data_IF_450667408011
#
_entry.id   IF_450667408011
#
_cell.length_a   1.000
_cell.length_b   1.000
_cell.length_c   1.000
_cell.angle_alpha   90.00
_cell.angle_beta   90.00
_cell.angle_gamma   90.00
#
_symmetry.space_group_name_H-M   'P 1'
#
loop_
_entity.id
_entity.type
_entity.pdbx_description
1 polymer ?
#
# COMPACT_ATOMS: atom_id res chain seq x y z
N UNK A 1 24.09 -17.96 9.38
CA UNK A 1 24.04 -16.73 9.97
C UNK A 1 22.20 -16.38 10.48
N UNK A 2 21.72 -17.06 11.27
CA UNK A 2 20.79 -16.65 12.51
C UNK A 2 20.15 -15.49 12.77
N UNK A 3 18.33 -16.18 12.31
CA UNK A 3 17.59 -15.16 12.76
C UNK A 3 17.69 -14.81 14.45
N UNK A 4 16.94 -13.90 15.07
CA UNK A 4 16.38 -13.76 16.61
C UNK A 4 15.02 -13.32 16.48
N UNK A 5 14.51 -14.25 17.26
CA UNK A 5 12.97 -14.17 17.66
C UNK A 5 13.53 -13.81 18.96
N UNK A 6 12.58 -13.31 19.58
CA UNK A 6 12.50 -12.20 20.66
C UNK A 6 11.73 -12.49 21.69
N UNK A 7 11.88 -13.54 22.64
CA UNK A 7 11.26 -14.12 23.50
C UNK A 7 12.26 -14.31 24.97
N UNK A 8 12.26 -14.22 25.91
CA UNK A 8 12.86 -14.33 27.78
C UNK A 8 13.55 -12.88 28.15
N UNK A 9 12.49 -12.76 29.01
CA UNK A 9 13.24 -11.77 30.10
C UNK A 9 12.38 -12.26 30.92
N UNK A 10 13.51 -13.34 32.21
CA UNK A 10 13.53 -13.49 33.36
C UNK A 10 12.48 -13.90 34.56
N UNK A 11 12.64 -15.35 34.91
CA UNK A 11 12.16 -15.91 36.06
C UNK A 11 13.17 -15.32 37.44
N UNK A 12 12.60 -15.08 38.41
CA UNK A 12 13.22 -15.70 39.49
C UNK A 12 12.36 -15.07 41.02
N UNK A 13 11.73 -15.82 42.07
CA UNK A 13 11.63 -15.43 43.19
C UNK A 13 11.00 -16.65 43.96
N UNK A 14 11.51 -17.17 44.93
CA UNK A 14 11.69 -18.51 45.66
C UNK A 14 11.03 -18.69 46.96
N UNK A 15 10.13 -19.34 47.42
CA UNK A 15 9.83 -20.06 48.95
C UNK A 15 9.57 -18.76 49.74
N UNK A 16 8.73 -19.46 51.04
CA UNK A 16 8.75 -19.90 52.37
C UNK A 16 7.68 -20.89 52.94
N UNK A 17 7.68 -21.91 52.92
CA UNK A 17 6.77 -23.04 53.54
C UNK A 17 6.75 -22.17 55.32
N UNK A 18 5.62 -22.28 55.90
CA UNK A 18 5.16 -22.10 57.15
C UNK A 18 4.08 -22.80 57.44
N UNK A 19 4.06 -24.52 58.28
CA UNK A 19 3.26 -25.36 58.42
C UNK A 19 3.21 -25.01 60.23
N UNK A 20 2.08 -24.75 60.84
CA UNK A 20 2.05 -24.68 62.15
C UNK A 20 0.43 -25.49 62.47
N UNK A 21 0.56 -26.47 63.30
CA UNK A 21 -0.94 -27.42 64.17
C UNK A 21 -1.00 -26.91 64.86
N UNK A 22 -2.36 -27.03 65.26
CA UNK A 22 -3.07 -27.18 66.77
C UNK A 22 -2.88 -26.51 67.41
N UNK A 23 -4.40 -26.11 68.11
CA UNK A 23 -4.49 -26.41 69.56
C UNK A 23 -6.14 -25.83 69.84
N UNK A 24 -7.00 -27.46 70.38
CA UNK A 24 -8.20 -27.14 71.25
C UNK A 24 -7.83 -26.32 72.38
N UNK A 25 -8.62 -25.93 72.82
CA UNK A 25 -8.81 -25.37 73.90
C UNK A 25 -10.64 -24.76 74.09
N UNK A 26 -10.93 -25.75 75.03
CA UNK A 26 -12.26 -25.41 75.43
C UNK A 26 -12.56 -24.55 76.64
N UNK A 27 -12.89 -23.55 76.72
CA UNK A 27 -13.28 -23.08 78.25
C UNK A 27 -14.46 -22.17 78.49
N UNK A 28 -15.43 -22.51 79.00
CA UNK A 28 -16.38 -22.42 79.63
C UNK A 28 -16.76 -20.78 80.20
N UNK A 29 -18.20 -20.37 80.57
CA UNK A 29 -18.75 -19.21 80.97
C UNK A 29 -18.86 -17.91 80.34
N UNK A 30 -20.65 -18.09 80.42
CA UNK A 30 -21.38 -17.61 81.67
C UNK A 30 -21.62 -15.83 81.11
N UNK A 31 -22.51 -15.31 80.82
CA UNK A 31 -23.63 -14.25 80.58
C UNK A 31 -22.63 -12.97 80.85
N UNK A 32 -23.28 -12.42 80.01
CA UNK A 32 -23.20 -10.26 80.38
C UNK A 32 -23.47 -9.93 78.62
N UNK A 33 -24.64 -9.57 79.06
CA UNK A 33 -25.85 -8.69 78.68
C UNK A 33 -25.41 -7.81 77.25
N UNK A 34 -26.97 -7.98 76.98
CA UNK A 34 -27.20 -7.11 75.66
C UNK A 34 -26.89 -5.44 75.30
N UNK A 35 -26.03 -5.39 74.78
CA UNK A 35 -26.04 -3.59 73.96
C UNK A 35 -25.82 -3.85 72.60
N UNK A 36 -26.87 -2.92 72.08
CA UNK A 36 -27.12 -3.17 70.62
C UNK A 36 -25.60 -2.46 69.90
N UNK A 37 -25.11 -3.16 69.42
CA UNK A 37 -24.02 -2.74 68.58
C UNK A 37 -25.10 -1.76 67.18
N UNK A 38 -24.25 -0.23 67.46
CA UNK A 38 -24.25 0.85 66.33
C UNK A 38 -23.52 -0.08 64.93
N UNK A 39 -24.31 -0.74 64.20
CA UNK A 39 -23.31 -1.10 62.56
C UNK A 39 -23.11 0.85 62.33
N UNK A 40 -21.62 1.18 62.24
CA UNK A 40 -21.20 1.79 61.37
C UNK A 40 -21.28 1.55 59.86
N UNK A 41 -22.09 2.06 59.27
CA UNK A 41 -21.95 1.45 57.53
C UNK A 41 -20.90 2.02 57.45
N UNK A 42 -19.58 1.81 57.02
CA UNK A 42 -18.59 2.18 56.46
C UNK A 42 -19.10 2.23 54.69
N UNK A 43 -19.40 3.22 53.78
CA UNK A 43 -19.87 3.51 52.67
C UNK A 43 -18.61 3.27 52.21
N UNK A 44 -18.49 2.01 51.23
CA UNK A 44 -17.21 1.77 50.04
C UNK A 44 -17.70 2.94 48.95
N UNK A 45 -16.08 4.01 49.15
CA UNK A 45 -16.12 4.69 47.82
C UNK A 45 -16.14 4.25 46.53
N UNK A 46 -17.05 5.12 46.16
CA UNK A 46 -17.79 4.41 44.69
C UNK A 46 -16.77 4.63 43.60
N UNK A 47 -15.75 5.21 43.49
CA UNK A 47 -14.24 5.57 42.67
C UNK A 47 -14.09 4.26 42.28
N UNK A 48 -14.11 2.65 43.10
CA UNK A 48 -13.64 1.61 42.36
C UNK A 48 -14.20 1.04 41.47
N UNK A 49 -15.50 1.41 41.16
CA UNK A 49 -16.16 1.25 39.87
C UNK A 49 -16.69 1.59 38.64
N UNK A 50 -14.75 2.30 38.29
CA UNK A 50 -14.64 3.39 37.10
C UNK A 50 -13.06 2.70 36.52
N UNK A 51 -12.59 1.93 37.41
CA UNK A 51 -11.61 0.69 37.12
C UNK A 51 -11.91 0.13 35.70
N UNK A 52 -12.68 -0.55 35.57
CA UNK A 52 -13.43 -1.62 34.61
C UNK A 52 -13.60 -1.24 32.93
N UNK A 53 -13.90 0.24 33.06
CA UNK A 53 -14.32 0.93 31.79
C UNK A 53 -13.24 1.32 31.39
N UNK A 54 -12.13 1.77 31.92
CA UNK A 54 -11.08 2.48 31.06
C UNK A 54 -10.45 1.02 30.24
N UNK A 55 -10.28 0.14 31.53
CA UNK A 55 -9.38 -1.21 30.76
C UNK A 55 -10.13 -1.58 29.50
N UNK A 56 -11.38 -2.04 29.35
CA UNK A 56 -12.64 -2.77 28.25
C UNK A 56 -12.00 -1.43 26.76
N UNK A 57 -12.26 -0.05 27.46
CA UNK A 57 -11.96 0.81 26.08
C UNK A 57 -10.13 0.55 25.47
N UNK A 58 -9.46 0.69 26.39
CA UNK A 58 -7.93 0.14 26.09
C UNK A 58 -8.19 -0.65 25.22
N UNK A 59 -8.57 -2.18 25.69
CA UNK A 59 -8.54 -3.48 25.22
C UNK A 59 -9.03 -3.20 23.68
N UNK A 60 -10.29 -2.38 23.91
CA UNK A 60 -11.24 -2.19 22.75
C UNK A 60 -10.17 -1.53 21.56
N UNK A 61 -9.97 -0.44 21.76
CA UNK A 61 -8.94 0.26 20.76
C UNK A 61 -7.41 -0.68 20.77
N UNK A 62 -7.25 -0.95 21.10
CA UNK A 62 -6.04 -2.22 21.02
C UNK A 62 -6.50 -3.35 19.84
N UNK A 63 -7.52 -3.24 19.86
CA UNK A 63 -8.21 -4.87 18.94
C UNK A 63 -8.94 -3.60 17.31
N UNK A 64 -9.25 -2.18 17.57
CA UNK A 64 -9.27 -1.81 16.50
C UNK A 64 -7.74 -1.49 16.03
N UNK A 65 -7.06 -1.21 16.31
CA UNK A 65 -5.56 -0.79 16.04
C UNK A 65 -4.99 -1.94 14.97
N UNK A 66 -5.37 -3.24 15.82
CA UNK A 66 -4.76 -4.45 15.04
C UNK A 66 -5.65 -5.22 13.77
N UNK A 67 -7.05 -4.31 13.78
CA UNK A 67 -8.08 -4.49 12.91
C UNK A 67 -7.37 -3.96 11.70
N UNK A 68 -6.98 -2.77 12.05
CA UNK A 68 -6.50 -1.72 10.87
C UNK A 68 -4.99 -2.27 9.89
N UNK A 69 -4.64 -2.94 10.78
CA UNK A 69 -3.26 -4.00 10.16
C UNK A 69 -4.05 -4.94 9.18
N UNK A 70 -4.99 -4.60 8.14
CA UNK A 70 -5.34 -5.57 7.53
C UNK A 70 -4.64 -5.46 6.37
N UNK A 71 -3.48 -6.88 6.33
CA UNK A 71 -2.70 -6.44 4.36
C UNK A 71 -3.55 -6.56 3.59
N UNK A 72 -3.86 -5.69 3.07
CA UNK A 72 -4.46 -5.64 1.65
C UNK A 72 -3.73 -6.29 0.48
N UNK A 73 -4.36 -7.14 -0.37
CA UNK A 73 -3.26 -7.66 -1.46
C UNK A 73 -2.27 -6.68 -2.25
N UNK A 74 -1.40 -6.89 -2.37
CA UNK A 74 -0.81 -5.98 -3.21
C UNK A 74 -1.41 -5.57 -4.11
N UNK A 75 -1.90 -4.41 -4.86
CA UNK A 75 -2.38 -4.16 -6.16
C UNK A 75 -1.03 -3.82 -7.03
N UNK A 76 -1.25 -4.25 -8.07
CA UNK A 76 0.18 -3.67 -9.56
C UNK A 76 -0.35 -1.94 -9.91
N UNK A 77 0.64 -1.21 -9.56
CA UNK A 77 0.73 0.47 -9.64
C UNK A 77 1.54 0.70 -10.57
N UNK A 78 1.58 1.78 -10.91
CA UNK A 78 2.58 2.48 -12.04
C UNK A 78 3.99 2.80 -10.99
N UNK A 79 5.06 2.93 -11.67
CA UNK A 79 6.34 2.79 -10.87
C UNK A 79 6.03 4.26 -9.95
N UNK A 80 6.88 4.13 -9.03
CA UNK A 80 7.34 5.97 -8.64
C UNK A 80 8.15 6.58 -9.37
N UNK A 81 7.68 7.72 -10.15
CA UNK A 81 8.67 8.60 -11.01
C UNK A 81 9.15 9.50 -10.45
N UNK A 82 10.24 9.86 -9.72
CA UNK A 82 11.12 11.28 -9.22
C UNK A 82 11.71 11.88 -10.48
N UNK A 83 10.73 13.13 -11.46
CA UNK A 83 11.08 13.21 -12.57
C UNK A 83 12.29 13.98 -11.98
N UNK A 84 13.12 14.09 -13.35
CA UNK A 84 15.00 14.71 -13.01
C UNK A 84 15.72 13.77 -12.49
N UNK A 85 15.13 12.11 -11.27
CA UNK A 85 15.62 11.49 -11.09
C UNK A 85 15.89 10.01 -11.36
N UNK A 86 15.00 9.79 -11.61
CA UNK A 86 14.46 8.00 -11.99
C UNK A 86 14.63 7.97 -13.42
N UNK A 87 15.60 6.49 -13.68
CA UNK A 87 15.80 6.44 -15.05
C UNK A 87 15.01 5.26 -15.50
N UNK A 88 14.87 5.90 -17.05
CA UNK A 88 14.17 4.95 -17.72
C UNK A 88 14.06 3.67 -18.07
N UNK A 89 13.72 2.35 -17.75
CA UNK A 89 14.25 0.77 -18.05
C UNK A 89 14.42 0.52 -19.13
N UNK A 90 14.02 1.32 -20.63
CA UNK A 90 14.64 1.24 -21.79
C UNK A 90 15.96 2.01 -22.54
N UNK A 91 15.91 3.25 -22.46
CA UNK A 91 17.11 4.10 -23.20
C UNK A 91 18.06 4.33 -21.95
N UNK A 92 17.07 4.34 -20.64
CA UNK A 92 18.59 4.77 -19.70
C UNK A 92 18.63 5.96 -19.57
N UNK A 93 17.75 7.13 -19.94
CA UNK A 93 17.54 8.54 -19.76
C UNK A 93 16.94 8.43 -18.19
N UNK A 94 17.26 9.92 -18.09
CA UNK A 94 16.58 10.83 -16.64
C UNK A 94 14.93 11.06 -17.28
N UNK A 95 14.02 10.38 -17.04
CA UNK A 95 12.59 10.79 -16.89
C UNK A 95 12.44 12.04 -16.50
N UNK A 96 11.62 13.06 -17.11
CA UNK A 96 11.95 14.50 -17.13
C UNK A 96 10.69 15.25 -17.22
N UNK A 97 9.54 14.28 -18.31
CA UNK A 97 8.77 14.87 -19.31
C UNK A 97 7.45 14.53 -18.49
N UNK A 98 6.46 14.62 -17.67
CA UNK A 98 5.99 14.11 -16.84
C UNK A 98 4.32 13.45 -17.84
N UNK A 99 3.74 14.54 -18.78
CA UNK A 99 2.94 14.27 -19.94
C UNK A 99 3.41 12.95 -20.80
N UNK A 100 4.61 12.45 -20.80
CA UNK A 100 5.05 11.44 -21.93
C UNK A 100 5.15 10.10 -20.86
N UNK A 101 5.65 10.28 -19.99
CA UNK A 101 5.94 9.21 -19.07
C UNK A 101 4.89 7.80 -19.19
N UNK A 102 5.10 7.01 -19.00
CA UNK A 102 4.42 5.88 -19.23
C UNK A 102 5.11 4.40 -18.16
N UNK A 103 4.53 3.41 -17.99
CA UNK A 103 4.90 2.69 -16.93
C UNK A 103 4.06 1.23 -17.05
N UNK A 104 5.22 0.30 -16.84
CA UNK A 104 3.93 -0.84 -16.59
C UNK A 104 4.23 -2.21 -15.17
N UNK A 105 3.36 -2.67 -14.43
CA UNK A 105 3.70 -3.86 -13.78
C UNK A 105 3.83 -5.16 -14.25
N UNK A 106 4.33 -5.63 -13.96
CA UNK A 106 4.77 -7.73 -13.91
C UNK A 106 4.67 -8.04 -12.56
N UNK A 107 4.07 -9.78 -12.72
CA UNK A 107 4.32 -10.08 -11.89
C UNK A 107 5.65 -11.27 -12.01
N UNK A 108 6.18 -10.98 -10.60
CA UNK A 108 7.60 -11.27 -10.23
C UNK A 108 7.43 -12.93 -9.66
N UNK A 109 5.83 -13.31 -9.27
CA UNK A 109 5.62 -14.02 -8.38
C UNK A 109 4.28 -13.84 -7.76
N UNK A 110 3.16 -14.59 -7.33
CA UNK A 110 1.87 -15.05 -7.01
C UNK A 110 1.93 -13.66 -5.99
N UNK A 111 1.57 -13.13 -6.15
CA UNK A 111 0.60 -11.95 -5.62
C UNK A 111 2.04 -10.78 -5.19
N UNK A 112 3.43 -10.64 -5.93
CA UNK A 112 4.31 -9.65 -5.82
C UNK A 112 4.43 -9.16 -7.29
N UNK A 113 4.62 -8.08 -7.25
CA UNK A 113 4.74 -6.88 -8.90
C UNK A 113 5.62 -6.25 -8.81
N UNK A 114 6.21 -6.23 -9.69
CA UNK A 114 7.57 -5.11 -9.63
C UNK A 114 7.39 -3.77 -11.04
N UNK A 115 7.15 -2.88 -10.57
CA UNK A 115 6.39 -1.66 -12.01
C UNK A 115 8.27 -1.02 -12.69
N UNK A 116 7.89 -0.67 -13.70
CA UNK A 116 9.56 -0.18 -14.39
C UNK A 116 8.60 0.85 -15.01
N UNK A 117 9.65 2.21 -15.05
CA UNK A 117 9.65 3.56 -15.44
C UNK A 117 10.25 3.78 -17.39
N UNK A 118 9.49 4.57 -18.05
CA UNK A 118 9.66 4.76 -19.05
C UNK A 118 9.48 6.24 -19.23
N UNK A 119 10.20 6.84 -20.40
CA UNK A 119 10.41 8.44 -20.68
C UNK A 119 9.47 8.41 -21.55
N UNK A 120 9.30 7.78 -22.47
CA UNK A 120 8.08 7.76 -23.00
C UNK A 120 7.29 6.66 -23.63
N UNK A 121 6.31 6.28 -24.33
CA UNK A 121 5.37 5.00 -24.34
C UNK A 121 6.16 4.34 -25.49
N UNK A 122 6.82 5.11 -26.69
CA UNK A 122 7.62 3.90 -27.31
C UNK A 122 8.92 3.45 -26.76
N UNK A 123 9.47 3.96 -25.85
CA UNK A 123 10.69 3.24 -25.40
C UNK A 123 9.70 2.14 -24.66
N UNK A 124 8.24 2.35 -23.85
CA UNK A 124 7.85 1.38 -23.02
C UNK A 124 7.19 0.07 -23.73
N UNK A 125 6.60 -0.11 -25.03
CA UNK A 125 6.16 -0.91 -26.19
C UNK A 125 7.26 -1.55 -26.45
N UNK A 126 8.75 -1.12 -27.29
CA UNK A 126 9.86 -1.57 -26.99
C UNK A 126 10.37 -2.63 -25.89
N UNK A 127 10.16 -1.93 -24.79
CA UNK A 127 11.04 -3.03 -24.07
C UNK A 127 10.23 -4.02 -23.56
N UNK A 128 8.51 -4.11 -23.89
CA UNK A 128 7.49 -5.21 -23.81
C UNK A 128 7.79 -6.09 -25.22
N UNK A 129 7.80 -5.42 -26.04
CA UNK A 129 8.62 -6.66 -27.19
C UNK A 129 10.03 -7.31 -28.06
N UNK A 130 10.90 -6.65 -26.43
CA UNK A 130 12.39 -7.34 -25.92
C UNK A 130 11.95 -8.61 -25.14
N UNK A 131 11.08 -8.27 -24.08
CA UNK A 131 10.46 -9.07 -22.52
C UNK A 131 8.94 -9.33 -23.10
N UNK A 132 8.95 -10.28 -24.11
CA UNK A 132 7.95 -11.06 -24.07
C UNK A 132 7.73 -12.29 -22.91
N UNK A 133 8.88 -12.83 -22.26
CA UNK A 133 8.07 -13.46 -21.24
C UNK A 133 7.72 -12.99 -19.79
N UNK A 134 7.82 -11.44 -19.72
CA UNK A 134 7.06 -10.96 -18.41
C UNK A 134 5.50 -11.01 -18.78
N UNK A 135 4.72 -11.50 -17.24
CA UNK A 135 3.50 -11.33 -16.98
C UNK A 135 3.08 -9.85 -17.25
N UNK A 136 2.60 -9.30 -17.68
CA UNK A 136 2.50 -7.92 -17.47
C UNK A 136 0.81 -7.89 -16.84
N UNK A 137 0.50 -7.21 -15.69
CA UNK A 137 -0.49 -7.36 -14.85
C UNK A 137 -1.19 -5.76 -14.57
N UNK A 138 -0.52 -4.98 -15.27
CA UNK A 138 -1.15 -3.37 -15.66
C UNK A 138 0.14 -2.46 -16.41
N UNK A 139 -0.60 -1.70 -17.21
CA UNK A 139 0.00 -0.48 -18.03
C UNK A 139 -0.55 0.68 -18.30
N UNK A 140 -0.11 1.54 -17.70
CA UNK A 140 -0.16 3.17 -17.54
C UNK A 140 0.55 3.67 -18.14
N UNK A 141 -0.19 5.11 -18.74
CA UNK A 141 0.55 6.29 -19.62
C UNK A 141 0.09 7.61 -18.42
N UNK A 142 0.90 8.46 -18.58
CA UNK A 142 0.11 10.11 -18.32
C UNK A 142 -0.63 10.39 -19.06
N UNK A 143 -1.74 10.89 -18.70
CA UNK A 143 -2.59 12.19 -20.02
C UNK A 143 -1.84 13.20 -20.25
N UNK A 144 -1.69 13.58 -21.49
CA UNK A 144 -0.57 14.83 -22.14
C UNK A 144 -1.14 15.90 -21.85
N UNK A 145 -2.16 16.51 -21.09
CA UNK A 145 -2.82 17.47 -20.50
C UNK A 145 -2.99 17.71 -18.59
N UNK A 146 -3.44 16.38 -18.11
CA UNK A 146 -3.21 16.67 -17.39
C UNK A 146 -2.49 16.16 -16.54
N UNK A 147 -1.15 14.98 -17.06
CA UNK A 147 -0.35 14.08 -16.31
C UNK A 147 -1.05 13.15 -15.08
N UNK A 148 -2.02 13.20 -15.37
CA UNK A 148 -2.51 11.96 -14.34
C UNK A 148 -2.42 10.33 -14.86
N UNK A 149 -2.45 9.38 -14.14
CA UNK A 149 -2.28 7.76 -14.55
C UNK A 149 -3.50 7.51 -15.41
N UNK A 150 -3.33 7.00 -16.53
CA UNK A 150 -4.39 6.48 -17.44
C UNK A 150 -3.82 5.07 -17.67
N UNK A 151 -4.86 3.63 -17.22
CA UNK A 151 -4.55 2.66 -18.24
C UNK A 151 -4.55 2.73 -19.52
N UNK A 152 -3.57 2.08 -19.82
CA UNK A 152 -3.37 2.26 -21.03
C UNK A 152 -4.14 2.16 -22.94
N UNK A 153 -4.86 0.48 -22.17
CA UNK A 153 -5.46 -0.09 -22.70
C UNK A 153 -7.20 1.36 -23.14
N UNK A 154 -6.94 1.99 -22.07
CA UNK A 154 -8.19 2.94 -22.59
C UNK A 154 -7.85 4.40 -22.67
N UNK A 155 -6.98 4.85 -22.74
CA UNK A 155 -6.39 5.89 -23.69
C UNK A 155 -6.59 6.30 -24.89
N UNK A 156 -6.79 6.77 -25.37
CA UNK A 156 -6.65 7.35 -26.88
C UNK A 156 -5.40 8.51 -27.03
N UNK A 157 -4.76 7.69 -28.84
CA UNK A 157 -3.41 8.42 -28.39
C UNK A 157 -3.22 8.94 -30.04
N UNK A 158 -2.98 9.88 -29.96
CA UNK A 158 -2.56 10.73 -31.26
C UNK A 158 -1.07 10.64 -31.59
N UNK A 159 -0.63 10.47 -32.58
CA UNK A 159 0.65 10.03 -33.64
C UNK A 159 0.80 11.11 -34.60
N UNK A 160 1.85 12.11 -34.31
CA UNK A 160 2.50 12.73 -35.29
C UNK A 160 4.11 13.19 -35.11
N UNK A 161 4.67 13.37 -36.54
CA UNK A 161 5.66 13.99 -36.25
C UNK A 161 6.34 15.46 -36.12
N UNK A 162 4.96 15.95 -35.83
CA UNK A 162 4.58 17.40 -34.93
C UNK A 162 5.05 17.01 -33.61
N UNK A 163 4.97 16.05 -32.43
CA UNK A 163 5.10 15.59 -31.33
C UNK A 163 6.45 15.30 -31.23
N UNK A 164 7.14 16.02 -30.09
CA UNK A 164 8.45 16.08 -29.80
C UNK A 164 8.57 15.39 -28.46
N UNK A 165 8.37 14.07 -28.71
CA UNK A 165 8.37 12.97 -27.25
C UNK A 165 9.73 12.78 -27.23
N UNK A 166 10.39 12.92 -25.63
CA UNK A 166 11.57 12.44 -25.20
C UNK A 166 12.74 11.91 -25.99
N UNK A 167 12.17 10.61 -26.75
CA UNK A 167 12.44 9.22 -27.53
C UNK A 167 12.37 9.36 -29.32
N UNK A 168 11.81 10.51 -29.33
CA UNK A 168 11.08 10.89 -30.56
C UNK A 168 9.90 9.71 -31.32
N UNK A 169 9.34 8.95 -30.88
CA UNK A 169 8.55 8.36 -30.87
C UNK A 169 7.39 9.13 -31.22
N UNK A 170 6.55 10.58 -31.07
CA UNK A 170 5.62 11.47 -31.34
C UNK A 170 4.38 10.90 -30.74
N UNK A 171 3.99 10.45 -29.77
CA UNK A 171 3.16 9.75 -29.67
C UNK A 171 2.61 10.48 -28.04
N UNK A 172 1.24 11.07 -27.97
CA UNK A 172 0.62 11.69 -26.93
C UNK A 172 -0.57 10.89 -26.62
N UNK A 173 -0.49 10.37 -25.00
CA UNK A 173 -1.81 9.58 -24.69
C UNK A 173 -3.21 10.88 -24.09
N UNK A 174 -4.00 10.24 -24.63
CA UNK A 174 -5.13 11.25 -23.50
C UNK A 174 -6.56 10.29 -22.70
N UNK A 175 -6.93 10.95 -21.92
CA UNK A 175 -8.15 10.43 -21.49
C UNK A 175 -9.40 10.34 -22.19
N UNK A 176 -9.76 11.74 -22.61
CA UNK A 176 -11.06 12.27 -23.13
C UNK A 176 -10.38 12.55 -24.96
N UNK A 177 -11.24 11.30 -25.03
CA UNK A 177 -11.64 11.48 -27.12
C UNK A 177 -11.79 12.62 -27.42
N UNK A 178 -12.24 13.70 -26.74
CA UNK A 178 -12.67 15.16 -27.60
C UNK A 178 -11.46 15.38 -27.63
N UNK A 179 -10.61 15.51 -26.69
CA UNK A 179 -9.04 16.17 -26.76
C UNK A 179 -8.24 15.25 -27.75
N UNK A 180 -8.33 14.23 -27.91
CA UNK A 180 -7.68 13.72 -28.68
C UNK A 180 -7.87 14.23 -30.14
N UNK A 181 -8.88 14.45 -30.63
CA UNK A 181 -9.43 14.92 -31.75
C UNK A 181 -9.02 15.93 -32.00
N UNK A 182 -9.23 17.08 -31.10
CA UNK A 182 -8.93 17.97 -31.59
C UNK A 182 -7.45 18.80 -31.11
N UNK A 183 -6.48 17.83 -30.49
CA UNK A 183 -5.49 17.85 -30.80
C UNK A 183 -4.69 17.32 -32.13
N UNK A 184 -4.96 16.10 -32.41
CA UNK A 184 -5.07 15.64 -33.66
C UNK A 184 -5.25 16.43 -34.87
N UNK A 185 -6.64 17.03 -34.99
CA UNK A 185 -6.71 18.32 -35.81
C UNK A 185 -5.99 19.37 -35.84
N UNK A 186 -5.33 19.82 -35.02
CA UNK A 186 -4.59 20.73 -34.93
C UNK A 186 -3.10 20.56 -35.39
N UNK A 187 -2.74 19.26 -35.03
CA UNK A 187 -0.76 19.10 -35.26
C UNK A 187 -1.41 18.06 -36.42
N UNK A 188 -2.54 18.00 -37.52
CA UNK A 188 -2.75 16.78 -38.29
C UNK A 188 -1.88 16.03 -38.22
N UNK A 189 -2.18 15.70 -37.00
CA UNK A 189 -1.79 14.03 -36.31
C UNK A 189 -3.14 12.81 -36.38
N UNK A 190 -2.54 11.35 -36.73
CA UNK A 190 -3.55 10.43 -36.36
C UNK A 190 -4.23 10.06 -35.31
N UNK A 191 -4.94 9.91 -34.73
CA UNK A 191 -6.18 8.93 -33.72
C UNK A 191 -5.95 7.41 -33.55
N UNK A 192 -5.06 7.12 -32.95
CA UNK A 192 -5.45 5.37 -32.14
C UNK A 192 -5.66 5.31 -31.32
N UNK A 193 -6.16 3.69 -31.34
CA UNK A 193 -6.29 3.14 -29.60
C UNK A 193 -4.73 2.42 -29.76
N UNK A 194 -4.99 1.63 -28.48
CA UNK A 194 -3.82 0.80 -27.95
C UNK A 194 -3.27 0.04 -28.48
N UNK A 195 -4.30 -0.83 -29.61
CA UNK A 195 -3.60 -2.02 -30.27
C UNK A 195 -3.42 -1.31 -31.89
N UNK A 196 -4.01 -0.46 -32.78
CA UNK A 196 -3.71 0.33 -33.40
C UNK A 196 -1.92 0.70 -33.10
N UNK A 197 -1.88 1.35 -31.92
CA UNK A 197 -0.86 2.24 -31.92
C UNK A 197 0.33 1.07 -31.56
N UNK A 198 0.30 -0.04 -31.25
CA UNK A 198 1.42 -1.02 -31.04
C UNK A 198 1.82 -1.67 -32.33
N UNK A 199 0.94 -1.96 -33.04
CA UNK A 199 1.41 -2.40 -34.30
C UNK A 199 1.98 -0.87 -35.44
N UNK A 200 1.58 0.22 -35.11
CA UNK A 200 2.27 1.03 -36.03
C UNK A 200 3.49 1.35 -35.63
N UNK A 201 3.76 1.11 -34.57
CA UNK A 201 5.06 1.23 -33.79
C UNK A 201 5.74 0.16 -33.64
N UNK A 202 5.51 -1.22 -33.88
CA UNK A 202 5.92 -2.27 -34.56
C UNK A 202 6.83 -2.15 -35.72
N UNK A 203 6.06 -1.75 -36.90
CA UNK A 203 6.13 -1.59 -38.19
C UNK A 203 7.37 -0.40 -38.53
N UNK A 204 7.14 0.70 -37.90
CA UNK A 204 7.80 1.55 -37.60
C UNK A 204 9.52 1.30 -37.40
N UNK A 205 9.51 0.94 -36.25
CA UNK A 205 11.33 0.00 -36.15
C UNK A 205 11.84 -0.82 -37.40
N UNK A 206 10.79 -1.44 -38.00
CA UNK A 206 11.35 -2.50 -39.04
C UNK A 206 11.98 -1.79 -40.06
N UNK A 207 12.32 -0.07 -40.88
CA UNK A 207 12.64 0.57 -41.45
C UNK A 207 13.90 1.23 -41.04
N UNK A 208 14.54 0.80 -40.31
CA UNK A 208 15.72 1.34 -39.65
C UNK A 208 16.94 0.17 -40.01
#
# INVERSE_FOLDING_TARGET
MHGSTCAEIFRKGTLMQGRFEDHNVARSWAGFHDTPASFYVVSRPSWIAILPFWRATVVLTLVLLLAACSNKPAEPQPADIRYGETICAECGMIISQPKYASSFAYAESEGRYKSLAFDDIGDMITYMRKHPELILVGVWVHDYETEEWIEAQSAIYVKSDAIRSPMGFGVAAFADPAAAERFAAEINGVVLDWDHLRIELAMAEHHH
#
